data_IF_835782725450
#
_entry.id   IF_835782725450
#
_cell.length_a   1.000
_cell.length_b   1.000
_cell.length_c   1.000
_cell.angle_alpha   90.00
_cell.angle_beta   90.00
_cell.angle_gamma   90.00
#
_symmetry.space_group_name_H-M   'P 1'
#
loop_
_entity.id
_entity.type
_entity.pdbx_description
1 polymer ?
2 non-polymer ?
3 non-polymer ?
4 water ?
#
# COMPACT_ATOMS: atom_id res chain seq x y z
N UNK A 12 -13.82 3.09 -21.42
CA UNK A 12 -13.73 1.65 -21.87
C UNK A 12 -14.11 0.71 -20.73
N UNK A 13 -14.85 -0.36 -21.05
CA UNK A 13 -15.13 -1.40 -20.07
C UNK A 13 -14.24 -2.63 -20.30
N UNK A 14 -13.33 -2.53 -21.26
CA UNK A 14 -12.48 -3.67 -21.60
C UNK A 14 -11.30 -3.75 -20.65
N UNK A 15 -10.98 -4.94 -20.14
CA UNK A 15 -9.83 -5.04 -19.22
C UNK A 15 -8.51 -4.50 -19.82
N UNK A 16 -7.79 -3.70 -19.02
CA UNK A 16 -6.46 -3.24 -19.42
C UNK A 16 -5.76 -2.93 -18.12
N UNK A 17 -4.44 -3.11 -18.06
CA UNK A 17 -3.73 -2.68 -16.85
C UNK A 17 -3.78 -1.16 -16.79
N UNK A 18 -4.02 -0.62 -15.59
CA UNK A 18 -4.20 0.83 -15.47
C UNK A 18 -2.96 1.66 -15.82
N UNK A 19 -3.19 2.92 -16.20
CA UNK A 19 -2.14 3.90 -16.41
C UNK A 19 -2.62 5.17 -15.73
N UNK A 20 -1.78 6.19 -15.68
CA UNK A 20 -2.21 7.43 -15.03
C UNK A 20 -3.53 7.93 -15.66
N UNK A 21 -3.69 7.72 -16.96
CA UNK A 21 -4.88 8.20 -17.66
C UNK A 21 -6.14 7.42 -17.32
N UNK A 22 -6.00 6.17 -16.89
CA UNK A 22 -7.17 5.37 -16.61
C UNK A 22 -7.41 5.16 -15.12
N UNK A 23 -6.50 5.64 -14.28
CA UNK A 23 -6.80 5.54 -12.85
C UNK A 23 -8.03 6.32 -12.34
N UNK A 24 -8.47 7.39 -13.05
CA UNK A 24 -9.57 8.10 -12.39
C UNK A 24 -10.81 7.27 -12.18
N UNK A 25 -11.16 6.40 -13.12
CA UNK A 25 -12.44 5.68 -12.98
C UNK A 25 -12.40 4.22 -13.46
N UNK A 26 -11.61 3.38 -12.80
CA UNK A 26 -11.54 1.95 -13.18
C UNK A 26 -12.80 1.14 -12.83
N UNK A 27 -13.75 1.73 -12.10
CA UNK A 27 -14.78 0.95 -11.43
C UNK A 27 -15.72 0.23 -12.40
N UNK A 28 -16.09 0.90 -13.51
CA UNK A 28 -17.02 0.23 -14.41
C UNK A 28 -16.41 -1.01 -15.02
N UNK A 29 -15.11 -0.96 -15.29
CA UNK A 29 -14.41 -2.11 -15.87
C UNK A 29 -14.33 -3.24 -14.84
N UNK A 30 -14.08 -2.90 -13.57
CA UNK A 30 -14.13 -3.94 -12.52
C UNK A 30 -15.49 -4.58 -12.49
N UNK A 31 -16.54 -3.76 -12.65
CA UNK A 31 -17.92 -4.21 -12.51
C UNK A 31 -18.27 -5.14 -13.66
N UNK A 32 -17.80 -4.82 -14.85
CA UNK A 32 -17.98 -5.68 -16.03
C UNK A 32 -17.31 -7.03 -15.81
N UNK A 33 -16.11 -7.03 -15.24
CA UNK A 33 -15.47 -8.31 -14.89
C UNK A 33 -16.29 -9.13 -13.90
N UNK A 34 -16.64 -8.52 -12.76
CA UNK A 34 -17.32 -9.23 -11.68
C UNK A 34 -18.57 -9.86 -12.21
N UNK A 35 -19.24 -9.12 -13.07
CA UNK A 35 -20.53 -9.57 -13.57
C UNK A 35 -20.46 -10.57 -14.74
N UNK A 36 -19.54 -10.35 -15.68
CA UNK A 36 -19.53 -11.12 -16.92
C UNK A 36 -18.36 -12.09 -17.09
N UNK A 37 -17.31 -11.93 -16.27
CA UNK A 37 -16.17 -12.84 -16.37
C UNK A 37 -15.31 -12.75 -15.10
N UNK A 38 -15.84 -13.26 -13.97
CA UNK A 38 -15.12 -13.22 -12.70
C UNK A 38 -13.81 -14.00 -12.63
N UNK A 39 -13.62 -14.95 -13.55
CA UNK A 39 -12.32 -15.60 -13.74
C UNK A 39 -11.85 -15.34 -15.16
N UNK A 40 -11.27 -14.16 -15.34
CA UNK A 40 -11.02 -13.60 -16.66
C UNK A 40 -9.65 -13.90 -17.27
N UNK A 41 -9.67 -14.51 -18.44
CA UNK A 41 -8.44 -14.78 -19.15
C UNK A 41 -8.03 -13.61 -20.04
N UNK A 42 -6.86 -13.07 -19.75
CA UNK A 42 -6.23 -12.04 -20.55
C UNK A 42 -5.13 -12.64 -21.42
N UNK A 43 -5.30 -12.50 -22.74
CA UNK A 43 -4.30 -12.91 -23.70
C UNK A 43 -3.76 -11.70 -24.47
N UNK A 44 -2.63 -11.16 -24.04
CA UNK A 44 -2.11 -9.94 -24.67
C UNK A 44 -1.92 -10.11 -26.17
N UNK A 45 -2.65 -9.33 -26.97
CA UNK A 45 -2.52 -9.52 -28.41
C UNK A 45 -1.06 -9.49 -28.94
N UNK A 46 -0.21 -8.62 -28.41
CA UNK A 46 1.18 -8.54 -28.88
C UNK A 46 2.15 -9.52 -28.20
N UNK A 47 1.61 -10.36 -27.33
CA UNK A 47 2.40 -11.27 -26.50
C UNK A 47 1.50 -12.36 -25.93
N UNK A 48 0.88 -13.17 -26.78
CA UNK A 48 -0.08 -14.14 -26.23
C UNK A 48 0.54 -15.17 -25.27
N UNK A 49 1.86 -15.38 -25.39
CA UNK A 49 2.67 -16.27 -24.53
C UNK A 49 2.57 -15.84 -23.07
N UNK A 50 2.29 -14.55 -22.90
CA UNK A 50 2.31 -13.97 -21.58
C UNK A 50 0.90 -13.82 -21.06
N UNK A 51 0.03 -14.77 -21.41
CA UNK A 51 -1.35 -14.73 -20.95
C UNK A 51 -1.40 -14.91 -19.43
N UNK A 52 -2.44 -14.36 -18.81
CA UNK A 52 -2.68 -14.48 -17.40
C UNK A 52 -4.16 -14.40 -17.05
N UNK A 53 -4.48 -14.55 -15.77
CA UNK A 53 -5.86 -14.52 -15.32
C UNK A 53 -6.10 -13.36 -14.34
N UNK A 54 -7.36 -12.95 -14.24
CA UNK A 54 -7.71 -11.85 -13.32
C UNK A 54 -8.93 -12.28 -12.53
N UNK A 55 -8.82 -12.20 -11.20
CA UNK A 55 -9.93 -12.43 -10.25
C UNK A 55 -10.49 -11.11 -9.68
N UNK A 56 -11.81 -10.92 -9.77
CA UNK A 56 -12.40 -9.62 -9.48
C UNK A 56 -13.43 -9.73 -8.36
N UNK A 57 -13.91 -10.93 -8.04
CA UNK A 57 -14.90 -11.01 -6.97
C UNK A 57 -14.28 -11.17 -5.62
N UNK A 58 -14.98 -10.69 -4.60
CA UNK A 58 -14.47 -10.73 -3.25
C UNK A 58 -14.15 -12.16 -2.77
N UNK A 59 -15.09 -13.07 -3.00
CA UNK A 59 -14.98 -14.43 -2.47
C UNK A 59 -13.72 -15.10 -2.98
N UNK A 60 -13.45 -14.87 -4.27
CA UNK A 60 -12.38 -15.52 -4.99
C UNK A 60 -11.06 -14.93 -4.62
N UNK A 61 -11.04 -13.59 -4.51
CA UNK A 61 -9.81 -12.88 -4.18
C UNK A 61 -9.44 -13.21 -2.73
N UNK A 62 -10.42 -13.23 -1.84
CA UNK A 62 -10.19 -13.49 -0.41
C UNK A 62 -9.57 -14.88 -0.24
N UNK A 63 -10.16 -15.87 -0.90
CA UNK A 63 -9.62 -17.23 -0.78
C UNK A 63 -8.25 -17.41 -1.44
N UNK A 64 -8.05 -16.81 -2.61
CA UNK A 64 -6.78 -16.91 -3.34
C UNK A 64 -5.66 -16.25 -2.52
N UNK A 65 -5.97 -15.13 -1.87
CA UNK A 65 -4.95 -14.40 -1.08
C UNK A 65 -4.45 -15.25 0.06
N UNK A 66 -5.39 -15.89 0.74
CA UNK A 66 -5.08 -16.80 1.84
C UNK A 66 -4.31 -18.04 1.40
N UNK A 67 -4.65 -18.56 0.21
CA UNK A 67 -4.12 -19.86 -0.21
C UNK A 67 -2.76 -19.73 -0.87
N UNK A 68 -1.75 -19.56 -0.03
CA UNK A 68 -0.39 -19.35 -0.52
C UNK A 68 0.14 -20.63 -1.18
N UNK A 69 -0.39 -21.79 -0.78
CA UNK A 69 0.08 -23.04 -1.40
C UNK A 69 -0.22 -23.12 -2.87
N UNK A 70 -1.42 -22.73 -3.23
CA UNK A 70 -1.88 -22.75 -4.63
C UNK A 70 -1.46 -21.50 -5.37
N UNK A 71 -1.55 -20.36 -4.67
CA UNK A 71 -1.25 -19.08 -5.25
C UNK A 71 0.02 -18.49 -4.65
N UNK A 72 1.15 -18.80 -5.29
CA UNK A 72 2.51 -18.47 -4.78
C UNK A 72 2.93 -17.01 -5.05
N UNK A 73 3.64 -16.39 -4.08
CA UNK A 73 4.25 -15.06 -4.27
C UNK A 73 5.72 -15.15 -4.74
N UNK A 74 6.23 -16.37 -4.82
CA UNK A 74 7.67 -16.57 -5.04
C UNK A 74 8.20 -16.20 -6.44
N UNK A 75 7.30 -15.96 -7.39
CA UNK A 75 7.76 -15.61 -8.73
C UNK A 75 7.53 -14.12 -9.03
N UNK A 76 7.01 -13.41 -8.06
CA UNK A 76 6.84 -11.96 -8.24
C UNK A 76 5.36 -11.61 -8.08
N UNK A 77 5.09 -10.30 -8.04
CA UNK A 77 3.75 -9.82 -7.76
C UNK A 77 3.09 -9.06 -8.91
N UNK A 78 3.73 -9.05 -10.08
CA UNK A 78 3.13 -8.41 -11.26
C UNK A 78 2.67 -9.46 -12.22
N UNK A 79 2.01 -9.01 -13.28
CA UNK A 79 1.65 -9.98 -14.34
C UNK A 79 2.76 -10.25 -15.35
N UNK A 80 3.93 -9.65 -15.13
CA UNK A 80 4.99 -9.79 -16.08
C UNK A 80 5.85 -10.99 -15.76
N UNK A 81 5.85 -11.99 -16.63
CA UNK A 81 6.68 -13.19 -16.39
C UNK A 81 8.15 -12.79 -16.44
N UNK A 82 9.01 -13.49 -15.73
CA UNK A 82 10.40 -13.01 -15.69
C UNK A 82 10.70 -11.75 -14.85
N UNK A 83 9.69 -11.22 -14.16
CA UNK A 83 9.86 -10.11 -13.20
C UNK A 83 11.06 -10.24 -12.25
N UNK A 84 11.17 -11.40 -11.61
CA UNK A 84 12.16 -11.60 -10.55
C UNK A 84 13.59 -11.45 -11.09
N UNK A 85 13.89 -12.12 -12.21
CA UNK A 85 15.23 -12.04 -12.79
C UNK A 85 15.48 -10.69 -13.39
N UNK A 86 14.44 -10.09 -13.96
CA UNK A 86 14.54 -8.79 -14.58
C UNK A 86 14.88 -7.67 -13.59
N UNK A 87 14.28 -7.71 -12.40
CA UNK A 87 14.63 -6.74 -11.36
C UNK A 87 15.88 -7.22 -10.60
N UNK A 88 16.16 -8.51 -10.65
CA UNK A 88 17.37 -9.03 -10.00
C UNK A 88 17.19 -9.40 -8.54
N UNK A 89 16.05 -9.99 -8.22
CA UNK A 89 15.70 -10.30 -6.82
C UNK A 89 15.67 -11.81 -6.48
N UNK A 90 16.22 -12.64 -7.35
CA UNK A 90 16.15 -14.08 -7.09
C UNK A 90 16.93 -14.50 -5.85
N UNK A 91 18.17 -14.05 -5.76
CA UNK A 91 19.02 -14.63 -4.73
C UNK A 91 18.59 -14.29 -3.30
N UNK A 92 18.22 -13.04 -3.06
CA UNK A 92 17.75 -12.59 -1.76
C UNK A 92 16.43 -11.88 -1.98
N UNK A 93 15.34 -12.66 -2.18
CA UNK A 93 14.02 -12.07 -2.47
C UNK A 93 13.41 -11.46 -1.23
N UNK A 94 12.66 -10.38 -1.41
CA UNK A 94 12.06 -9.75 -0.24
C UNK A 94 10.97 -10.61 0.30
N UNK A 95 10.52 -10.27 1.51
CA UNK A 95 9.62 -11.13 2.22
C UNK A 95 8.29 -11.21 1.47
N UNK A 96 7.95 -10.18 0.71
CA UNK A 96 6.65 -10.19 -0.03
C UNK A 96 6.69 -11.16 -1.23
N UNK A 97 7.89 -11.68 -1.52
CA UNK A 97 8.06 -12.65 -2.62
C UNK A 97 8.62 -13.95 -2.09
N UNK A 98 8.35 -14.23 -0.81
CA UNK A 98 8.68 -15.52 -0.22
C UNK A 98 7.37 -16.22 0.15
N UNK A 99 7.32 -17.55 -0.01
CA UNK A 99 6.22 -18.32 0.55
C UNK A 99 6.67 -18.96 1.85
N UNK A 100 5.70 -19.34 2.70
CA UNK A 100 5.96 -20.24 3.85
C UNK A 100 6.41 -21.56 3.29
N UNK A 101 7.34 -22.24 3.98
CA UNK A 101 7.87 -21.88 5.30
C UNK A 101 9.00 -20.83 5.35
N UNK A 102 9.65 -20.62 4.21
CA UNK A 102 10.74 -19.64 4.13
C UNK A 102 10.30 -18.30 4.75
N UNK A 103 9.09 -17.85 4.40
CA UNK A 103 8.60 -16.51 4.80
C UNK A 103 8.37 -16.40 6.32
N UNK A 104 8.07 -17.54 6.90
CA UNK A 104 7.54 -17.60 8.25
C UNK A 104 8.43 -17.07 9.38
N UNK A 105 9.68 -17.56 9.47
CA UNK A 105 10.54 -17.12 10.58
C UNK A 105 10.88 -15.66 10.52
N UNK A 106 11.24 -15.18 9.34
CA UNK A 106 11.58 -13.76 9.19
C UNK A 106 10.37 -12.91 9.55
N UNK A 107 9.21 -13.28 9.03
CA UNK A 107 8.00 -12.53 9.35
C UNK A 107 7.84 -12.49 10.87
N UNK A 108 8.08 -13.62 11.54
CA UNK A 108 7.88 -13.68 13.01
C UNK A 108 8.83 -12.69 13.68
N UNK A 109 10.06 -12.65 13.21
CA UNK A 109 11.06 -11.83 13.88
C UNK A 109 10.77 -10.36 13.62
N UNK A 110 10.42 -10.04 12.39
CA UNK A 110 10.25 -8.62 12.09
C UNK A 110 8.96 -8.08 12.70
N UNK A 111 8.00 -8.98 12.89
CA UNK A 111 6.71 -8.59 13.47
C UNK A 111 6.85 -7.95 14.85
N UNK A 112 7.92 -8.33 15.55
CA UNK A 112 8.21 -7.81 16.88
C UNK A 112 8.35 -6.28 16.86
N UNK A 113 8.63 -5.74 15.66
CA UNK A 113 8.70 -4.29 15.42
C UNK A 113 7.36 -3.65 15.01
N UNK A 114 6.28 -4.44 15.03
CA UNK A 114 4.97 -3.96 14.59
C UNK A 114 3.93 -4.33 15.63
N UNK A 115 4.05 -3.71 16.78
CA UNK A 115 3.05 -3.87 17.85
C UNK A 115 2.38 -2.52 18.16
N UNK A 116 1.35 -2.55 19.01
CA UNK A 116 0.69 -1.28 19.29
C UNK A 116 1.66 -0.20 19.78
N UNK A 117 2.65 -0.58 20.59
CA UNK A 117 3.62 0.38 21.07
C UNK A 117 4.21 1.20 19.91
N UNK A 118 4.63 0.54 18.84
CA UNK A 118 5.27 1.31 17.77
C UNK A 118 4.37 2.30 17.06
N UNK A 119 3.09 1.99 16.92
CA UNK A 119 2.16 2.94 16.31
C UNK A 119 1.90 4.09 17.28
N UNK A 120 1.82 3.75 18.58
CA UNK A 120 1.53 4.77 19.62
C UNK A 120 2.63 5.81 19.74
N UNK A 121 3.89 5.36 19.70
CA UNK A 121 5.01 6.27 19.87
C UNK A 121 5.23 7.29 18.77
N UNK A 122 4.78 6.98 17.58
CA UNK A 122 4.96 7.93 16.49
C UNK A 122 3.72 8.82 16.26
N UNK A 123 2.59 8.48 16.88
CA UNK A 123 1.35 9.22 16.56
C UNK A 123 1.42 10.72 16.87
N UNK A 124 2.00 11.11 18.02
CA UNK A 124 2.11 12.56 18.27
C UNK A 124 2.98 13.28 17.25
N UNK A 125 3.98 12.58 16.72
CA UNK A 125 4.83 13.18 15.71
C UNK A 125 4.04 13.36 14.41
N UNK A 126 3.23 12.36 14.08
CA UNK A 126 2.37 12.44 12.91
C UNK A 126 1.43 13.62 13.04
N UNK A 127 0.81 13.75 14.21
CA UNK A 127 -0.20 14.79 14.42
C UNK A 127 0.44 16.19 14.31
N UNK A 128 1.59 16.38 14.97
CA UNK A 128 2.34 17.64 14.87
C UNK A 128 2.59 18.04 13.41
N UNK A 129 3.06 17.10 12.60
CA UNK A 129 3.35 17.40 11.20
C UNK A 129 2.11 17.72 10.39
N UNK A 130 1.07 16.91 10.59
CA UNK A 130 -0.19 17.16 9.89
C UNK A 130 -0.66 18.61 10.20
N UNK A 131 -0.69 18.93 11.49
CA UNK A 131 -1.08 20.30 11.91
C UNK A 131 -0.21 21.37 11.26
N UNK A 132 1.11 21.24 11.35
CA UNK A 132 1.97 22.23 10.70
C UNK A 132 1.67 22.45 9.23
N UNK A 133 1.47 21.36 8.49
CA UNK A 133 1.24 21.52 7.07
C UNK A 133 -0.17 22.01 6.73
N UNK A 134 -1.16 21.54 7.48
CA UNK A 134 -2.51 21.98 7.20
C UNK A 134 -2.64 23.47 7.51
N UNK A 135 -1.92 23.95 8.51
CA UNK A 135 -2.03 25.37 8.89
C UNK A 135 -1.35 26.22 7.84
N UNK A 136 -0.23 25.74 7.32
CA UNK A 136 0.42 26.45 6.24
C UNK A 136 -0.51 26.51 5.04
N UNK A 137 -1.15 25.39 4.71
CA UNK A 137 -2.03 25.35 3.56
C UNK A 137 -3.19 26.36 3.76
N UNK A 138 -3.79 26.34 4.94
CA UNK A 138 -4.88 27.23 5.25
C UNK A 138 -4.45 28.70 5.07
N UNK A 139 -3.30 29.05 5.64
CA UNK A 139 -2.82 30.45 5.57
C UNK A 139 -2.68 30.88 4.11
N UNK A 140 -2.28 29.95 3.26
CA UNK A 140 -2.12 30.23 1.85
C UNK A 140 -3.42 30.07 1.09
N UNK A 141 -4.50 29.75 1.80
CA UNK A 141 -5.79 29.48 1.13
C UNK A 141 -5.82 28.18 0.32
N UNK A 142 -4.80 27.35 0.52
CA UNK A 142 -4.76 26.06 -0.14
C UNK A 142 -3.40 25.79 -0.72
N UNK A 143 -3.31 24.75 -1.54
CA UNK A 143 -2.07 24.39 -2.20
C UNK A 143 -2.24 22.92 -2.50
N UNK A 144 -1.18 22.27 -2.92
CA UNK A 144 -1.30 20.87 -3.30
C UNK A 144 -1.16 20.04 -2.02
N UNK A 145 -2.25 19.47 -1.53
CA UNK A 145 -2.18 18.77 -0.27
C UNK A 145 -1.32 17.50 -0.37
N UNK A 146 -1.12 17.00 -1.60
CA UNK A 146 -0.21 15.87 -1.76
C UNK A 146 1.25 16.26 -1.56
N UNK A 147 1.72 17.23 -2.33
CA UNK A 147 3.06 17.72 -2.20
C UNK A 147 3.40 18.22 -0.78
N UNK A 148 2.45 18.94 -0.18
CA UNK A 148 2.66 19.62 1.10
C UNK A 148 2.49 18.71 2.34
N UNK A 149 1.88 17.55 2.16
CA UNK A 149 1.55 16.73 3.32
C UNK A 149 1.48 15.23 3.02
N UNK A 150 0.69 14.84 2.03
CA UNK A 150 0.38 13.38 1.85
C UNK A 150 1.57 12.59 1.33
N UNK A 151 2.51 13.29 0.68
CA UNK A 151 3.74 12.66 0.23
C UNK A 151 4.73 12.55 1.37
N UNK A 152 5.13 13.69 1.97
CA UNK A 152 6.14 13.60 3.05
C UNK A 152 5.73 12.81 4.32
N UNK A 153 4.46 12.87 4.70
CA UNK A 153 4.03 12.27 5.94
C UNK A 153 4.44 10.78 6.09
N UNK A 154 4.05 9.91 5.14
CA UNK A 154 4.30 8.48 5.35
C UNK A 154 5.81 8.14 5.44
N UNK A 155 6.68 8.99 4.88
CA UNK A 155 8.10 8.70 4.88
C UNK A 155 8.60 8.75 6.32
N UNK A 156 8.05 9.69 7.10
CA UNK A 156 8.43 9.79 8.52
C UNK A 156 8.04 8.55 9.33
N UNK A 157 6.88 8.03 9.01
CA UNK A 157 6.42 6.86 9.72
C UNK A 157 7.26 5.63 9.34
N UNK A 158 7.56 5.45 8.03
CA UNK A 158 8.48 4.36 7.65
C UNK A 158 9.83 4.53 8.37
N UNK A 159 10.33 5.76 8.41
CA UNK A 159 11.62 6.01 9.11
C UNK A 159 11.56 5.58 10.57
N UNK A 160 10.46 5.93 11.25
CA UNK A 160 10.23 5.45 12.63
C UNK A 160 10.27 3.91 12.74
N UNK A 161 9.61 3.21 11.81
CA UNK A 161 9.55 1.75 11.89
C UNK A 161 10.88 1.08 11.57
N UNK A 162 11.76 1.83 10.92
CA UNK A 162 13.11 1.33 10.60
C UNK A 162 14.13 1.77 11.68
N UNK A 163 13.65 2.49 12.68
CA UNK A 163 14.53 2.99 13.72
C UNK A 163 15.55 3.99 13.20
N UNK A 164 15.21 4.76 12.15
CA UNK A 164 16.06 5.82 11.67
C UNK A 164 15.94 7.00 12.65
N UNK A 165 17.07 7.47 13.18
CA UNK A 165 17.07 8.64 14.08
C UNK A 165 16.40 9.85 13.43
N UNK A 166 15.63 10.62 14.20
CA UNK A 166 14.87 11.73 13.65
C UNK A 166 15.73 12.73 12.87
N UNK A 167 16.96 12.92 13.35
CA UNK A 167 17.92 13.82 12.72
C UNK A 167 18.29 13.43 11.29
N UNK A 168 18.01 12.17 10.90
CA UNK A 168 18.35 11.68 9.55
C UNK A 168 17.10 11.52 8.65
N UNK A 169 15.94 11.96 9.13
CA UNK A 169 14.70 11.78 8.40
C UNK A 169 14.67 12.57 7.09
N UNK A 170 15.23 13.77 7.07
CA UNK A 170 15.30 14.52 5.82
C UNK A 170 16.15 13.85 4.74
N UNK A 171 17.32 13.38 5.12
CA UNK A 171 18.16 12.65 4.19
C UNK A 171 17.47 11.35 3.70
N UNK A 172 16.84 10.66 4.63
CA UNK A 172 16.14 9.42 4.32
C UNK A 172 14.95 9.69 3.41
N UNK A 173 14.23 10.79 3.66
CA UNK A 173 13.11 11.14 2.75
C UNK A 173 13.62 11.43 1.33
N UNK A 174 14.81 12.00 1.20
CA UNK A 174 15.36 12.14 -0.15
C UNK A 174 15.51 10.86 -0.95
N UNK A 175 16.13 9.86 -0.31
CA UNK A 175 16.34 8.57 -0.94
C UNK A 175 15.00 7.95 -1.21
N UNK A 176 14.10 8.09 -0.23
CA UNK A 176 12.76 7.53 -0.36
C UNK A 176 11.99 8.06 -1.59
N UNK A 177 11.96 9.37 -1.77
CA UNK A 177 11.19 9.93 -2.90
C UNK A 177 11.73 9.49 -4.25
N UNK A 178 13.06 9.43 -4.35
CA UNK A 178 13.71 8.89 -5.52
C UNK A 178 13.29 7.45 -5.81
N UNK A 179 13.35 6.59 -4.80
CA UNK A 179 13.00 5.19 -4.97
C UNK A 179 11.51 4.98 -5.31
N UNK A 180 10.64 5.69 -4.60
CA UNK A 180 9.21 5.56 -4.85
C UNK A 180 8.90 5.94 -6.28
N UNK A 181 9.49 7.04 -6.74
CA UNK A 181 9.23 7.48 -8.14
C UNK A 181 9.69 6.43 -9.15
N UNK A 182 10.92 5.97 -8.98
CA UNK A 182 11.55 5.01 -9.90
C UNK A 182 10.76 3.71 -9.95
N UNK A 183 10.05 3.43 -8.86
CA UNK A 183 9.45 2.12 -8.65
C UNK A 183 7.98 2.05 -9.08
N UNK A 184 7.39 3.19 -9.39
CA UNK A 184 5.95 3.22 -9.58
C UNK A 184 5.52 2.56 -10.87
N UNK A 185 5.92 3.17 -12.00
CA UNK A 185 5.56 2.69 -13.32
C UNK A 185 6.48 1.58 -13.85
N UNK A 191 16.41 2.96 -11.57
CA UNK A 191 16.05 4.34 -11.87
C UNK A 191 16.40 5.32 -10.75
N UNK A 192 17.01 4.79 -9.70
CA UNK A 192 17.31 5.57 -8.51
C UNK A 192 18.59 5.09 -7.87
N UNK A 193 19.61 4.87 -8.69
CA UNK A 193 20.80 4.17 -8.21
C UNK A 193 21.59 4.86 -7.07
N UNK A 194 21.69 6.19 -7.13
CA UNK A 194 22.34 6.96 -6.06
C UNK A 194 21.57 6.75 -4.76
N UNK A 195 20.25 6.87 -4.83
CA UNK A 195 19.41 6.65 -3.66
C UNK A 195 19.51 5.23 -3.09
N UNK A 196 19.50 4.25 -3.98
CA UNK A 196 19.65 2.88 -3.56
C UNK A 196 20.98 2.64 -2.81
N UNK A 197 22.08 3.19 -3.33
CA UNK A 197 23.35 3.04 -2.67
C UNK A 197 23.49 3.81 -1.37
N UNK A 198 22.94 5.03 -1.36
CA UNK A 198 22.96 5.84 -0.16
C UNK A 198 22.20 5.06 0.90
N UNK A 199 21.07 4.47 0.53
CA UNK A 199 20.28 3.78 1.51
C UNK A 199 20.93 2.48 1.95
N UNK A 200 21.48 1.75 1.01
CA UNK A 200 22.12 0.53 1.40
C UNK A 200 23.39 0.80 2.24
N UNK A 201 24.13 1.91 2.00
CA UNK A 201 25.25 2.33 2.86
C UNK A 201 24.83 2.80 4.26
N UNK A 202 23.75 3.55 4.30
CA UNK A 202 23.27 4.07 5.54
C UNK A 202 22.81 2.91 6.42
N UNK A 203 21.97 2.04 5.85
CA UNK A 203 21.48 0.93 6.66
C UNK A 203 22.53 -0.11 7.08
N UNK A 204 23.53 -0.35 6.23
CA UNK A 204 24.63 -1.20 6.68
C UNK A 204 25.21 -0.63 7.97
N UNK A 205 25.47 0.67 7.99
CA UNK A 205 25.90 1.33 9.24
C UNK A 205 24.93 1.22 10.44
N UNK A 206 23.65 1.47 10.17
CA UNK A 206 22.63 1.42 11.23
C UNK A 206 22.51 0.02 11.81
N UNK A 207 22.59 -0.98 10.94
CA UNK A 207 22.50 -2.35 11.40
C UNK A 207 23.61 -2.62 12.38
N UNK A 208 24.83 -2.25 11.98
CA UNK A 208 25.98 -2.44 12.84
C UNK A 208 25.77 -1.72 14.18
N UNK A 209 25.26 -0.48 14.16
CA UNK A 209 25.02 0.24 15.42
C UNK A 209 24.00 -0.48 16.32
N UNK A 210 22.93 -1.02 15.72
CA UNK A 210 21.90 -1.68 16.52
C UNK A 210 22.40 -2.96 17.21
N UNK A 211 23.61 -3.41 16.86
CA UNK A 211 24.16 -4.59 17.52
C UNK A 211 24.41 -4.33 19.00
N UNK A 212 24.69 -3.08 19.33
CA UNK A 212 25.09 -2.73 20.69
C UNK A 212 24.16 -1.70 21.28
N UNK A 213 23.36 -1.06 20.42
CA UNK A 213 22.45 0.00 20.82
C UNK A 213 21.07 -0.27 20.27
N UNK A 214 20.47 -1.40 20.68
CA UNK A 214 19.17 -1.83 20.18
C UNK A 214 18.03 -0.95 20.66
N UNK A 215 17.03 -0.73 19.81
CA UNK A 215 15.80 -0.11 20.24
C UNK A 215 14.62 -1.07 19.99
N UNK A 216 13.41 -0.53 19.87
CA UNK A 216 12.24 -1.39 19.81
C UNK A 216 11.77 -1.55 18.37
N UNK A 217 12.57 -1.06 17.41
CA UNK A 217 12.17 -1.06 16.00
C UNK A 217 12.43 -2.41 15.31
N UNK A 218 11.95 -2.51 14.08
CA UNK A 218 12.03 -3.75 13.37
C UNK A 218 13.50 -4.15 13.11
N UNK A 219 14.34 -3.18 12.79
CA UNK A 219 15.73 -3.50 12.45
C UNK A 219 16.43 -3.96 13.72
N UNK A 220 16.31 -3.17 14.80
CA UNK A 220 16.85 -3.57 16.11
C UNK A 220 16.36 -4.96 16.46
N UNK A 221 15.05 -5.22 16.31
CA UNK A 221 14.55 -6.52 16.72
C UNK A 221 15.19 -7.63 15.92
N UNK A 222 15.36 -7.42 14.60
CA UNK A 222 16.01 -8.40 13.76
C UNK A 222 17.46 -8.63 14.19
N UNK A 223 18.17 -7.56 14.49
CA UNK A 223 19.55 -7.72 14.95
C UNK A 223 19.55 -8.42 16.31
N UNK A 224 18.72 -7.97 17.25
CA UNK A 224 18.71 -8.58 18.59
C UNK A 224 18.42 -10.08 18.51
N UNK A 225 17.68 -10.47 17.47
CA UNK A 225 17.28 -11.88 17.28
C UNK A 225 18.35 -12.65 16.53
N UNK A 226 19.42 -11.98 16.16
CA UNK A 226 20.55 -12.70 15.60
C UNK A 226 20.64 -12.71 14.10
N UNK A 227 19.73 -12.00 13.45
CA UNK A 227 19.80 -11.93 12.01
C UNK A 227 21.02 -11.14 11.54
N UNK A 228 21.82 -11.76 10.68
CA UNK A 228 23.09 -11.17 10.25
C UNK A 228 24.26 -11.50 11.18
N UNK A 229 23.98 -11.98 12.40
CA UNK A 229 25.05 -12.16 13.41
C UNK A 229 26.10 -13.17 12.99
N UNK A 230 27.29 -13.00 13.55
CA UNK A 230 28.48 -13.86 13.29
C UNK A 230 28.75 -14.18 11.81
N UNK A 231 29.09 -13.15 11.03
CA UNK A 231 29.46 -13.33 9.63
C UNK A 231 28.34 -13.93 8.79
N UNK A 232 27.11 -13.86 9.30
CA UNK A 232 25.95 -14.28 8.50
C UNK A 232 25.57 -13.16 7.56
N UNK A 233 26.24 -13.09 6.41
CA UNK A 233 25.99 -12.01 5.46
C UNK A 233 24.59 -12.14 4.85
N UNK A 234 24.11 -13.36 4.67
CA UNK A 234 22.74 -13.54 4.12
C UNK A 234 21.70 -12.86 5.00
N UNK A 235 21.89 -12.99 6.31
CA UNK A 235 21.00 -12.37 7.31
C UNK A 235 21.02 -10.86 7.17
N UNK A 236 22.21 -10.28 7.04
CA UNK A 236 22.32 -8.85 6.84
C UNK A 236 21.63 -8.37 5.53
N UNK A 237 21.84 -9.09 4.42
CA UNK A 237 21.20 -8.78 3.15
C UNK A 237 19.67 -8.75 3.25
N UNK A 238 19.15 -9.71 4.01
CA UNK A 238 17.68 -9.84 4.21
C UNK A 238 17.13 -8.62 4.97
N UNK A 239 17.92 -8.07 5.89
CA UNK A 239 17.51 -6.83 6.55
C UNK A 239 17.51 -5.66 5.54
N UNK A 240 18.55 -5.57 4.71
CA UNK A 240 18.58 -4.55 3.67
C UNK A 240 17.37 -4.66 2.72
N UNK A 241 17.02 -5.89 2.34
CA UNK A 241 15.90 -6.08 1.40
C UNK A 241 14.62 -5.58 2.09
N UNK A 242 14.53 -5.83 3.39
CA UNK A 242 13.36 -5.40 4.19
C UNK A 242 13.23 -3.89 4.21
N UNK A 243 14.34 -3.17 4.29
CA UNK A 243 14.27 -1.73 4.26
C UNK A 243 13.66 -1.29 2.94
N UNK A 244 14.03 -1.98 1.86
CA UNK A 244 13.46 -1.65 0.57
C UNK A 244 11.97 -1.99 0.48
N UNK A 245 11.58 -3.12 1.05
CA UNK A 245 10.16 -3.44 1.11
C UNK A 245 9.41 -2.34 1.83
N UNK A 246 10.02 -1.85 2.90
CA UNK A 246 9.32 -0.82 3.71
C UNK A 246 9.20 0.48 2.93
N UNK A 247 10.29 0.90 2.27
CA UNK A 247 10.23 2.15 1.50
C UNK A 247 9.31 2.04 0.29
N UNK A 248 9.38 0.91 -0.41
CA UNK A 248 8.60 0.80 -1.62
C UNK A 248 7.14 0.48 -1.38
N UNK A 249 6.81 -0.04 -0.20
CA UNK A 249 5.39 -0.38 0.10
C UNK A 249 4.68 0.52 1.09
N UNK A 250 5.42 1.34 1.85
CA UNK A 250 4.81 2.09 2.93
C UNK A 250 4.57 3.58 2.68
N UNK A 251 4.92 4.04 1.48
CA UNK A 251 4.86 5.47 1.14
C UNK A 251 3.76 5.73 0.13
N UNK A 252 3.93 5.24 -1.10
CA UNK A 252 2.94 5.56 -2.15
C UNK A 252 1.52 5.10 -1.82
N UNK A 253 1.44 3.97 -1.12
CA UNK A 253 0.15 3.44 -0.69
C UNK A 253 -0.58 4.43 0.24
N UNK A 254 0.10 4.90 1.27
CA UNK A 254 -0.47 5.85 2.23
C UNK A 254 -0.87 7.13 1.50
N UNK A 255 -0.01 7.57 0.58
CA UNK A 255 -0.35 8.77 -0.15
C UNK A 255 -1.62 8.51 -0.98
N UNK A 256 -1.79 7.28 -1.46
CA UNK A 256 -3.02 6.97 -2.26
C UNK A 256 -4.25 6.98 -1.37
N UNK A 257 -4.12 6.41 -0.17
CA UNK A 257 -5.23 6.39 0.80
C UNK A 257 -5.61 7.82 1.18
N UNK A 258 -4.64 8.65 1.55
CA UNK A 258 -4.92 10.06 1.96
C UNK A 258 -5.43 10.88 0.77
N UNK A 259 -4.69 10.88 -0.33
CA UNK A 259 -5.08 11.69 -1.49
C UNK A 259 -6.36 11.18 -2.11
N UNK A 260 -6.54 9.87 -2.12
CA UNK A 260 -7.70 9.28 -2.82
C UNK A 260 -8.96 9.57 -2.03
N UNK A 261 -8.83 9.73 -0.72
CA UNK A 261 -9.97 10.02 0.15
C UNK A 261 -10.54 11.43 -0.07
N UNK A 262 -9.70 12.35 -0.54
CA UNK A 262 -10.11 13.75 -0.64
C UNK A 262 -11.33 13.94 -1.55
N UNK A 263 -11.32 13.36 -2.76
CA UNK A 263 -12.51 13.57 -3.58
C UNK A 263 -13.72 12.88 -3.00
N UNK A 264 -13.51 11.72 -2.36
CA UNK A 264 -14.62 10.96 -1.84
C UNK A 264 -15.36 11.80 -0.81
N UNK A 265 -14.61 12.45 0.08
CA UNK A 265 -15.17 13.25 1.16
C UNK A 265 -15.74 14.53 0.59
N UNK A 266 -15.07 15.08 -0.39
CA UNK A 266 -15.51 16.36 -0.94
C UNK A 266 -16.88 16.25 -1.55
N UNK A 267 -17.14 15.14 -2.22
CA UNK A 267 -18.41 15.04 -2.92
C UNK A 267 -19.58 14.66 -2.01
N UNK A 268 -19.31 14.43 -0.73
CA UNK A 268 -20.32 13.88 0.20
C UNK A 268 -20.37 14.69 1.48
N UNK A 269 -20.86 15.93 1.36
CA UNK A 269 -21.00 16.76 2.58
C UNK A 269 -21.85 16.07 3.67
N UNK A 270 -22.79 15.21 3.29
CA UNK A 270 -23.61 14.48 4.30
C UNK A 270 -22.73 13.56 5.16
N UNK A 271 -21.74 12.96 4.50
CA UNK A 271 -20.87 12.02 5.18
C UNK A 271 -19.88 12.82 6.04
N UNK A 272 -19.37 13.94 5.54
CA UNK A 272 -18.55 14.77 6.41
C UNK A 272 -19.30 15.30 7.62
N UNK A 273 -20.59 15.63 7.42
CA UNK A 273 -21.42 16.10 8.53
C UNK A 273 -21.50 15.05 9.63
N UNK A 274 -21.66 13.79 9.23
CA UNK A 274 -21.75 12.69 10.17
C UNK A 274 -20.53 12.75 11.08
N UNK A 275 -19.35 12.96 10.48
CA UNK A 275 -18.08 12.95 11.25
C UNK A 275 -17.76 14.26 11.97
N UNK A 276 -18.31 15.37 11.47
CA UNK A 276 -18.12 16.67 12.10
C UNK A 276 -18.93 16.74 13.40
N UNK A 277 -20.09 16.09 13.37
CA UNK A 277 -20.98 16.04 14.53
C UNK A 277 -20.58 14.91 15.48
N UNK A 278 -19.88 13.91 14.97
CA UNK A 278 -19.49 12.77 15.78
C UNK A 278 -18.09 12.28 15.37
N UNK A 279 -17.06 12.97 15.88
CA UNK A 279 -15.69 12.65 15.49
C UNK A 279 -15.28 11.24 15.92
N UNK A 280 -16.07 10.63 16.81
CA UNK A 280 -15.77 9.28 17.26
C UNK A 280 -16.10 8.28 16.14
N UNK A 281 -16.82 8.72 15.11
CA UNK A 281 -17.08 7.82 13.98
C UNK A 281 -15.89 7.74 13.02
N UNK A 282 -14.84 8.50 13.32
CA UNK A 282 -13.68 8.58 12.40
C UNK A 282 -12.96 7.24 12.18
N UNK A 283 -12.70 6.48 13.25
CA UNK A 283 -12.07 5.16 12.98
C UNK A 283 -12.86 4.27 12.03
N UNK A 284 -14.18 4.16 12.22
CA UNK A 284 -14.94 3.39 11.26
C UNK A 284 -14.89 4.01 9.86
N UNK A 285 -14.87 5.35 9.79
CA UNK A 285 -14.86 6.02 8.50
C UNK A 285 -13.56 5.67 7.76
N UNK A 286 -12.48 5.56 8.52
CA UNK A 286 -11.17 5.17 7.95
C UNK A 286 -11.27 3.80 7.26
N UNK A 287 -11.98 2.85 7.86
CA UNK A 287 -12.13 1.55 7.21
C UNK A 287 -12.88 1.67 5.88
N UNK A 288 -13.92 2.53 5.84
CA UNK A 288 -14.69 2.69 4.60
C UNK A 288 -13.80 3.39 3.54
N UNK A 289 -13.02 4.37 3.98
CA UNK A 289 -12.10 5.00 3.06
C UNK A 289 -11.03 4.04 2.51
N UNK A 290 -10.52 3.17 3.37
CA UNK A 290 -9.55 2.15 2.92
C UNK A 290 -10.19 1.20 1.91
N UNK A 291 -11.50 0.87 2.13
CA UNK A 291 -12.21 0.00 1.21
C UNK A 291 -12.28 0.63 -0.18
N UNK A 292 -12.69 1.91 -0.23
CA UNK A 292 -12.95 2.54 -1.53
C UNK A 292 -11.68 3.01 -2.24
N UNK A 293 -10.65 3.40 -1.50
CA UNK A 293 -9.43 3.87 -2.16
C UNK A 293 -8.53 2.68 -2.54
N UNK A 294 -8.56 1.64 -1.70
CA UNK A 294 -7.79 0.40 -1.93
C UNK A 294 -6.47 0.65 -2.67
N UNK A 295 -5.55 1.39 -2.02
CA UNK A 295 -4.41 1.87 -2.78
C UNK A 295 -3.66 0.81 -3.56
N UNK A 296 -3.49 -0.36 -2.96
CA UNK A 296 -3.02 -1.50 -3.73
C UNK A 296 -4.28 -2.05 -4.39
N UNK A 297 -4.48 -1.67 -5.65
CA UNK A 297 -5.64 -2.11 -6.38
C UNK A 297 -5.53 -3.56 -6.87
N UNK A 298 -4.30 -4.03 -7.11
CA UNK A 298 -4.12 -5.45 -7.45
C UNK A 298 -2.67 -5.85 -7.24
N UNK A 299 -2.45 -7.14 -6.97
CA UNK A 299 -1.13 -7.74 -7.02
C UNK A 299 -1.35 -9.17 -7.51
N UNK A 300 -0.30 -9.73 -8.11
CA UNK A 300 -0.39 -11.06 -8.73
C UNK A 300 0.17 -12.18 -7.84
N UNK A 301 -0.25 -13.40 -8.19
CA UNK A 301 0.34 -14.62 -7.67
C UNK A 301 0.62 -15.53 -8.88
N UNK A 302 1.34 -16.63 -8.63
CA UNK A 302 1.54 -17.66 -9.65
C UNK A 302 0.93 -18.98 -9.19
N UNK A 303 0.10 -19.61 -10.04
CA UNK A 303 -0.49 -20.90 -9.66
C UNK A 303 0.61 -21.95 -9.62
N UNK A 304 0.55 -22.76 -8.56
CA UNK A 304 1.45 -23.88 -8.38
C UNK A 304 0.81 -25.20 -8.88
N UNK A 305 -0.46 -25.13 -9.28
CA UNK A 305 -1.26 -26.31 -9.68
C UNK A 305 -2.46 -25.78 -10.46
N UNK A 306 -3.09 -26.63 -11.28
CA UNK A 306 -4.36 -26.28 -11.91
C UNK A 306 -5.35 -25.98 -10.80
N UNK A 307 -6.09 -24.88 -10.91
CA UNK A 307 -7.13 -24.61 -9.95
C UNK A 307 -8.38 -24.22 -10.73
N UNK A 308 -9.51 -24.76 -10.30
CA UNK A 308 -10.76 -24.49 -11.00
C UNK A 308 -11.59 -23.65 -10.06
N UNK A 309 -12.10 -22.54 -10.60
CA UNK A 309 -12.97 -21.66 -9.86
C UNK A 309 -14.20 -21.51 -10.74
N UNK A 310 -15.31 -22.09 -10.32
CA UNK A 310 -16.50 -22.15 -11.17
C UNK A 310 -16.21 -22.89 -12.47
N UNK A 311 -16.59 -22.30 -13.60
CA UNK A 311 -16.47 -22.97 -14.87
C UNK A 311 -15.13 -22.76 -15.54
N UNK A 312 -14.16 -22.20 -14.82
CA UNK A 312 -12.87 -21.93 -15.42
C UNK A 312 -11.75 -22.60 -14.67
N UNK A 313 -10.87 -23.25 -15.41
CA UNK A 313 -9.63 -23.81 -14.86
C UNK A 313 -8.42 -22.97 -15.21
N UNK A 314 -7.73 -22.49 -14.19
CA UNK A 314 -6.50 -21.78 -14.45
C UNK A 314 -5.37 -22.82 -14.43
N UNK A 315 -4.55 -22.87 -15.48
CA UNK A 315 -3.50 -23.88 -15.53
C UNK A 315 -2.41 -23.55 -14.51
N UNK A 316 -1.75 -24.59 -14.00
CA UNK A 316 -0.54 -24.39 -13.22
C UNK A 316 0.46 -23.54 -14.00
N UNK A 317 1.16 -22.61 -13.31
CA UNK A 317 2.25 -21.89 -13.93
C UNK A 317 1.91 -20.55 -14.58
N UNK A 318 0.67 -20.11 -14.36
CA UNK A 318 0.18 -18.81 -14.89
C UNK A 318 0.01 -17.79 -13.77
N UNK A 319 0.21 -16.51 -14.10
CA UNK A 319 -0.04 -15.46 -13.12
C UNK A 319 -1.52 -15.21 -13.03
N UNK A 320 -1.94 -14.86 -11.82
CA UNK A 320 -3.30 -14.51 -11.53
C UNK A 320 -3.28 -13.17 -10.79
N UNK A 321 -4.04 -12.22 -11.33
CA UNK A 321 -4.11 -10.88 -10.77
C UNK A 321 -5.27 -10.82 -9.80
N UNK A 322 -4.96 -10.55 -8.54
CA UNK A 322 -5.93 -10.44 -7.48
C UNK A 322 -6.36 -8.99 -7.37
N UNK A 323 -7.55 -8.70 -7.85
CA UNK A 323 -7.96 -7.30 -7.92
C UNK A 323 -8.57 -6.90 -6.59
N UNK A 324 -7.70 -6.64 -5.61
CA UNK A 324 -8.17 -6.13 -4.33
C UNK A 324 -9.13 -4.96 -4.48
N UNK A 325 -8.80 -4.05 -5.37
CA UNK A 325 -9.68 -2.87 -5.62
C UNK A 325 -11.08 -3.25 -6.04
N UNK A 326 -11.21 -4.34 -6.81
CA UNK A 326 -12.52 -4.84 -7.26
C UNK A 326 -13.19 -5.62 -6.14
N UNK A 327 -12.44 -6.50 -5.50
CA UNK A 327 -12.99 -7.25 -4.38
C UNK A 327 -13.61 -6.33 -3.34
N UNK A 328 -12.93 -5.21 -3.04
CA UNK A 328 -13.45 -4.27 -2.08
C UNK A 328 -14.74 -3.55 -2.54
N UNK A 329 -15.02 -3.61 -3.85
CA UNK A 329 -16.18 -2.93 -4.46
C UNK A 329 -17.22 -3.96 -4.94
N UNK A 330 -17.11 -5.19 -4.43
CA UNK A 330 -18.01 -6.26 -4.87
C UNK A 330 -19.35 -6.18 -4.19
N UNK A 331 -20.38 -5.92 -4.97
CA UNK A 331 -21.73 -5.88 -4.42
C UNK A 331 -22.19 -7.15 -3.69
N UNK A 332 -21.62 -8.28 -4.10
CA UNK A 332 -21.89 -9.54 -3.44
C UNK A 332 -21.47 -9.55 -1.98
N UNK A 333 -20.43 -8.78 -1.63
CA UNK A 333 -19.98 -8.71 -0.24
C UNK A 333 -20.51 -7.48 0.49
N UNK A 334 -20.59 -6.36 -0.22
CA UNK A 334 -20.95 -5.08 0.40
C UNK A 334 -22.31 -4.51 -0.05
N UNK A 335 -23.04 -5.23 -0.88
CA UNK A 335 -24.37 -4.76 -1.32
C UNK A 335 -24.40 -3.89 -2.56
N UNK A 336 -25.61 -3.61 -3.11
CA UNK A 336 -25.68 -2.92 -4.39
C UNK A 336 -25.18 -1.50 -4.32
N UNK A 337 -25.02 -0.96 -3.11
CA UNK A 337 -24.39 0.36 -2.93
C UNK A 337 -22.89 0.29 -2.64
N UNK A 338 -22.24 -0.78 -3.08
CA UNK A 338 -20.81 -0.96 -2.77
C UNK A 338 -19.96 0.16 -3.33
N UNK A 339 -20.46 0.82 -4.37
CA UNK A 339 -19.69 1.83 -5.06
C UNK A 339 -19.66 3.17 -4.30
N UNK A 340 -20.50 3.30 -3.27
CA UNK A 340 -20.72 4.59 -2.57
C UNK A 340 -20.09 4.70 -1.20
N UNK A 341 -19.75 5.93 -0.82
CA UNK A 341 -19.21 6.15 0.50
C UNK A 341 -20.31 6.06 1.54
N UNK A 342 -20.12 5.19 2.55
CA UNK A 342 -20.97 5.20 3.72
C UNK A 342 -20.10 5.01 4.93
N UNK A 343 -19.84 6.10 5.65
CA UNK A 343 -18.86 6.05 6.75
C UNK A 343 -19.38 5.26 7.93
N UNK A 344 -20.66 4.89 7.89
CA UNK A 344 -21.20 4.06 8.98
C UNK A 344 -21.29 2.59 8.60
N UNK A 345 -20.75 2.24 7.43
CA UNK A 345 -20.88 0.89 6.89
C UNK A 345 -20.19 -0.15 7.80
N UNK A 346 -19.06 0.25 8.44
CA UNK A 346 -18.22 -0.73 9.15
C UNK A 346 -17.98 -1.98 8.29
N UNK A 347 -17.28 -1.82 7.14
CA UNK A 347 -17.09 -2.91 6.21
C UNK A 347 -16.15 -3.92 6.92
N UNK A 348 -16.44 -5.20 6.75
CA UNK A 348 -15.62 -6.25 7.34
C UNK A 348 -14.95 -7.01 6.22
N UNK A 349 -13.83 -7.65 6.55
CA UNK A 349 -13.11 -8.43 5.55
C UNK A 349 -12.71 -7.66 4.28
N UNK A 350 -12.28 -6.41 4.49
CA UNK A 350 -11.73 -5.61 3.37
C UNK A 350 -10.42 -6.25 2.94
N UNK A 351 -10.10 -6.06 1.68
CA UNK A 351 -8.89 -6.66 1.12
C UNK A 351 -7.74 -5.64 0.97
N UNK A 352 -7.91 -4.44 1.50
CA UNK A 352 -6.97 -3.38 1.27
C UNK A 352 -5.53 -3.73 1.69
N UNK A 353 -5.46 -4.51 2.77
CA UNK A 353 -4.18 -4.96 3.34
C UNK A 353 -3.89 -6.45 3.04
N UNK A 354 -4.49 -6.98 1.98
CA UNK A 354 -4.48 -8.42 1.70
C UNK A 354 -5.11 -9.30 2.82
N UNK A 355 -4.79 -10.58 2.82
CA UNK A 355 -5.37 -11.49 3.77
C UNK A 355 -4.46 -12.70 3.76
N UNK A 356 -4.25 -13.29 4.93
CA UNK A 356 -3.32 -14.41 5.03
C UNK A 356 -1.93 -14.06 5.51
N UNK A 357 -0.98 -14.91 5.09
CA UNK A 357 0.39 -14.86 5.58
C UNK A 357 1.06 -13.50 5.41
N UNK A 358 0.71 -12.82 4.32
CA UNK A 358 1.39 -11.58 3.95
C UNK A 358 0.59 -10.35 4.37
N UNK A 359 -0.48 -10.55 5.12
CA UNK A 359 -1.30 -9.41 5.55
C UNK A 359 -0.42 -8.21 5.97
N UNK A 360 -0.68 -7.03 5.41
CA UNK A 360 0.20 -5.87 5.62
C UNK A 360 0.61 -5.63 7.05
N UNK A 361 1.92 -5.64 7.30
CA UNK A 361 2.49 -5.36 8.64
C UNK A 361 2.21 -3.93 9.09
N UNK A 362 2.02 -3.05 8.14
CA UNK A 362 1.87 -1.61 8.41
C UNK A 362 0.39 -1.19 8.47
N UNK A 363 -0.53 -2.18 8.54
CA UNK A 363 -1.97 -1.86 8.58
C UNK A 363 -2.30 -0.85 9.69
N UNK A 364 -1.80 -1.07 10.91
CA UNK A 364 -2.17 -0.18 12.04
C UNK A 364 -1.56 1.20 11.79
N UNK A 365 -0.31 1.23 11.27
CA UNK A 365 0.31 2.53 10.97
C UNK A 365 -0.45 3.33 9.93
N UNK A 366 -0.88 2.65 8.87
CA UNK A 366 -1.67 3.29 7.82
C UNK A 366 -2.99 3.79 8.40
N UNK A 367 -3.71 2.93 9.10
CA UNK A 367 -4.96 3.37 9.77
C UNK A 367 -4.75 4.60 10.66
N UNK A 368 -3.67 4.61 11.44
CA UNK A 368 -3.38 5.75 12.31
C UNK A 368 -3.16 7.04 11.51
N UNK A 369 -2.40 6.94 10.43
CA UNK A 369 -2.17 8.14 9.62
C UNK A 369 -3.50 8.65 9.06
N UNK A 370 -4.36 7.74 8.58
CA UNK A 370 -5.66 8.16 8.00
C UNK A 370 -6.50 8.85 9.09
N UNK A 371 -6.56 8.23 10.26
CA UNK A 371 -7.37 8.75 11.38
C UNK A 371 -6.87 10.15 11.74
N UNK A 372 -5.57 10.32 11.94
CA UNK A 372 -5.04 11.63 12.35
C UNK A 372 -5.27 12.67 11.24
N UNK A 373 -5.02 12.28 9.99
CA UNK A 373 -5.20 13.23 8.87
C UNK A 373 -6.64 13.68 8.77
N UNK A 374 -7.57 12.73 8.92
CA UNK A 374 -8.98 13.02 8.69
C UNK A 374 -9.49 13.90 9.81
N UNK A 375 -9.03 13.57 11.00
CA UNK A 375 -9.44 14.29 12.21
C UNK A 375 -9.05 15.76 12.07
N UNK A 376 -7.80 16.00 11.71
CA UNK A 376 -7.29 17.37 11.60
C UNK A 376 -7.87 18.12 10.39
N UNK A 377 -8.11 17.41 9.30
CA UNK A 377 -8.68 18.06 8.15
C UNK A 377 -10.04 18.64 8.53
N UNK A 378 -10.84 17.84 9.22
CA UNK A 378 -12.18 18.27 9.58
C UNK A 378 -12.16 19.38 10.64
N UNK A 379 -11.20 19.35 11.55
CA UNK A 379 -11.08 20.43 12.57
C UNK A 379 -10.45 21.75 12.06
N UNK A 380 -9.66 21.68 11.01
CA UNK A 380 -8.86 22.85 10.60
C UNK A 380 -9.27 23.39 9.25
N UNK A 381 -9.73 22.49 8.39
CA UNK A 381 -9.98 22.82 6.99
C UNK A 381 -11.32 22.25 6.56
N UNK A 382 -12.36 22.46 7.37
CA UNK A 382 -13.61 21.79 7.00
C UNK A 382 -14.30 22.33 5.75
N UNK A 383 -14.22 23.63 5.49
CA UNK A 383 -14.69 24.18 4.21
C UNK A 383 -13.56 24.08 3.19
N UNK A 384 -13.49 22.95 2.49
CA UNK A 384 -12.41 22.70 1.54
C UNK A 384 -12.92 22.28 0.17
N UNK A 385 -12.15 22.55 -0.86
CA UNK A 385 -12.58 22.16 -2.18
C UNK A 385 -11.46 21.43 -2.89
N UNK A 386 -11.86 20.43 -3.67
CA UNK A 386 -10.93 19.67 -4.43
C UNK A 386 -11.52 19.63 -5.83
N UNK A 387 -10.72 19.95 -6.84
CA UNK A 387 -11.20 19.74 -8.21
C UNK A 387 -10.72 18.40 -8.71
N UNK A 388 -11.64 17.43 -8.77
CA UNK A 388 -11.31 16.05 -9.13
C UNK A 388 -10.65 15.91 -10.50
N UNK A 389 -11.19 16.66 -11.47
CA UNK A 389 -10.67 16.65 -12.83
C UNK A 389 -9.27 17.22 -12.92
N UNK A 390 -8.82 17.87 -11.86
CA UNK A 390 -7.47 18.44 -11.83
C UNK A 390 -6.49 17.55 -11.03
N UNK A 391 -6.98 16.44 -10.48
CA UNK A 391 -6.09 15.48 -9.83
C UNK A 391 -5.25 14.77 -10.87
N UNK A 392 -3.95 14.61 -10.60
CA UNK A 392 -3.10 13.85 -11.49
C UNK A 392 -2.72 12.57 -10.77
N UNK A 393 -2.89 11.45 -11.45
CA UNK A 393 -2.64 10.12 -10.90
C UNK A 393 -1.24 9.64 -11.27
N UNK A 394 -0.61 8.87 -10.38
CA UNK A 394 0.68 8.32 -10.71
C UNK A 394 0.52 7.25 -11.78
N UNK A 395 1.54 7.06 -12.59
CA UNK A 395 1.62 5.89 -13.43
C UNK A 395 1.86 4.62 -12.61
N UNK A 396 1.77 3.48 -13.28
CA UNK A 396 1.93 2.20 -12.65
C UNK A 396 0.62 1.51 -12.51
N UNK A 397 0.60 0.19 -12.71
CA UNK A 397 -0.66 -0.55 -12.87
C UNK A 397 -1.21 -1.20 -11.58
N UNK A 398 -0.46 -1.09 -10.48
CA UNK A 398 -0.82 -1.85 -9.27
C UNK A 398 -1.29 -0.98 -8.11
N UNK A 399 -0.65 0.18 -7.96
CA UNK A 399 -1.00 1.13 -6.89
C UNK A 399 -1.65 2.37 -7.49
N UNK A 400 -2.81 2.76 -6.94
CA UNK A 400 -3.56 3.95 -7.36
C UNK A 400 -3.32 5.05 -6.33
N UNK A 401 -2.59 6.08 -6.74
CA UNK A 401 -2.30 7.19 -5.85
C UNK A 401 -2.07 8.48 -6.64
N UNK A 402 -2.56 9.57 -6.11
CA UNK A 402 -2.40 10.82 -6.86
C UNK A 402 -1.03 11.46 -6.62
N UNK A 403 -0.46 12.02 -7.69
CA UNK A 403 0.72 12.83 -7.62
C UNK A 403 0.38 14.24 -7.19
N UNK A 404 -0.85 14.65 -7.49
CA UNK A 404 -1.30 16.01 -7.17
C UNK A 404 -2.78 16.05 -6.87
N UNK A 405 -3.10 16.71 -5.77
CA UNK A 405 -4.48 16.98 -5.44
C UNK A 405 -4.62 18.45 -5.13
N UNK A 406 -5.05 19.24 -6.13
CA UNK A 406 -5.25 20.67 -5.93
C UNK A 406 -6.33 20.88 -4.89
N UNK A 407 -6.03 21.72 -3.91
CA UNK A 407 -6.77 21.81 -2.68
C UNK A 407 -6.91 23.31 -2.35
N UNK A 408 -8.14 23.73 -2.05
CA UNK A 408 -8.42 25.12 -1.68
C UNK A 408 -9.16 25.09 -0.38
N UNK A 409 -8.90 26.05 0.48
CA UNK A 409 -9.68 26.18 1.70
C UNK A 409 -10.02 27.63 1.94
N UNK A 410 -11.23 27.84 2.44
CA UNK A 410 -11.81 29.16 2.65
C UNK A 410 -11.83 29.50 4.13
X LIG B 1 2.43 -6.06 2.72
X LIG B 1 -1.01 -2.87 1.38
X LIG B 1 0.97 0.57 4.24
X LIG B 1 4.49 -2.53 5.38
X LIG B 1 1.33 -5.48 2.13
X LIG B 1 0.44 -6.17 1.23
X LIG B 1 -0.49 -5.27 0.85
X LIG B 1 -0.26 -4.02 1.55
X LIG B 1 -1.68 -5.48 -0.10
X LIG B 1 0.62 -7.65 0.78
X LIG B 1 1.06 -7.69 -0.65
X LIG B 1 0.57 -8.93 -1.39
X LIG B 1 1.40 -9.67 -1.97
X LIG B 1 -0.65 -9.20 -1.44
X LIG B 1 -0.74 -1.69 2.00
X LIG B 1 -1.54 -0.48 1.91
X LIG B 1 -1.01 0.45 2.70
X LIG B 1 0.17 -0.10 3.33
X LIG B 1 -2.82 -0.32 1.05
X LIG B 1 -1.50 1.88 2.89
X LIG B 1 -2.81 2.19 2.95
X LIG B 1 2.13 0.03 4.76
X LIG B 1 2.99 0.66 5.74
X LIG B 1 4.00 -0.17 6.03
X LIG B 1 3.70 -1.41 5.32
X LIG B 1 2.82 2.11 6.22
X LIG B 1 5.20 0.04 6.99
X LIG B 1 5.09 0.77 8.09
X LIG B 1 4.24 -3.74 4.78
X LIG B 1 5.14 -4.88 4.87
X LIG B 1 4.50 -5.93 4.04
X LIG B 1 3.30 -5.37 3.53
X LIG B 1 6.47 -4.90 5.64
X LIG B 1 5.01 -7.37 3.76
X LIG B 1 4.31 -8.38 4.70
X LIG B 1 4.66 -9.79 4.25
X LIG B 1 4.62 -10.68 5.13
X LIG B 1 5.00 -10.00 3.03
X LIG B 1 0.89 -4.18 2.34
X LIG B 1 0.31 -1.43 2.88
X LIG B 1 2.55 -1.26 4.56
X LIG B 1 3.17 -4.05 3.97
X LIG B 1 1.73 -2.74 3.48
X LIG C 1 3.16 -2.75 0.67
X LIG C 1 2.15 -2.78 -0.30
X LIG C 1 2.40 -3.34 -1.53
X LIG C 1 3.77 -3.85 -1.76
X LIG C 1 4.74 -3.78 -0.78
X LIG C 1 8.37 -5.35 -2.12
X LIG C 1 3.76 -4.29 -3.00
X LIG C 1 2.57 -4.15 -3.62
X LIG C 1 1.71 -3.55 -2.70
X LIG C 1 2.97 -2.17 1.86
X LIG C 1 7.25 -5.39 -3.14
X LIG C 1 6.03 -4.89 -2.75
X LIG C 1 4.46 -3.26 0.46
X LIG C 1 5.03 -5.36 -4.83
X LIG C 1 4.87 -4.83 -3.54
X LIG C 1 6.26 -5.89 -5.27
X LIG C 1 7.39 -5.92 -4.43
X LIG D 1 10.29 -3.53 -4.84
X LIG D 1 10.36 -4.35 -3.73
X LIG D 1 11.59 -4.71 -3.18
X LIG D 1 12.83 -4.22 -3.80
X LIG D 1 12.74 -3.40 -4.91
X LIG D 1 18.37 -5.76 -1.50
X LIG D 1 13.79 -4.76 -3.02
X LIG D 1 13.32 -5.51 -2.03
X LIG D 1 11.96 -5.47 -2.13
X LIG D 1 9.07 -3.18 -5.37
X LIG D 1 17.43 -5.06 -2.46
X LIG D 1 16.04 -5.22 -2.34
X LIG D 1 11.47 -3.06 -5.41
X LIG D 1 15.70 -3.82 -4.19
X LIG D 1 15.12 -4.61 -3.18
X LIG D 1 17.08 -3.66 -4.33
X LIG D 1 17.96 -4.28 -3.46
#
# INVERSE_FOLDING_TARGET
MHHHHHHTSVMSHEFQLATAETWPNPWPMYRALRDHDPVHHVVPPQRPEYDYYVLSRHADVWSAARDHQTFSSAQGLTVNYGELEMIGLHDTPPMVMQDPPVHTEFRKLVSRGFTPRQVETVEPTVRKFVVERLEKLRANGGGDIVTELFKPLPSMVVAHYLGVPEEDWTQFDGWTQAIVAANAVDGATTGALDAVGSMMAYFTGLIERRRTEPADDAISHLVAAGVGADGDTAGTLSILAFTFTMVTGGNDTVTGMLGGSMPLLHRRPDQRRLLLDDPEGIPDAVEELLRLTSPVQGLARTTTRDVTIGDTTIPAGRRVLLLYGSANRDERQYGPDAAELDVTRCPRNILTFSHGAHHCLGAAAARMQCRVALTELLARCPDFEVAESRIVWSGGSYVRRPLSVPFRVTSSR
HEM CHA CHB CHC CHD C1A C2A C3A C4A CMA CAA CBA CGA O1A O2A C1B C2B C3B C4B CMB CAB CBB C1C C2C C3C C4C CMC CAC CBC C1D C2D C3D C4D CMD CAD CBD CGD O1D O2D NA NB NC ND FE
II4 C2 C3 C4 C5 C6 C9 N7 C8 N9 N2 C10 C11 C30 C13 C80 C14 C15
II4 C2 C3 C4 C5 C6 C9 N7 C8 N9 N2 C10 C11 C30 C13 C80 C14 C15
#
